data_IF_385265271722
#
_entry.id   IF_385265271722
#
_cell.length_a   1.000
_cell.length_b   1.000
_cell.length_c   1.000
_cell.angle_alpha   90.00
_cell.angle_beta   90.00
_cell.angle_gamma   90.00
#
_symmetry.space_group_name_H-M   'P 1'
#
loop_
_entity.id
_entity.type
_entity.pdbx_description
1 polymer ?
#
# COMPACT_ATOMS: atom_id res chain seq x y z
N UNK A 1 -11.93 16.51 7.71
CA UNK A 1 -10.57 16.08 6.90
C UNK A 1 -9.76 14.72 7.76
N UNK A 2 -10.78 13.70 7.26
CA UNK A 2 -10.27 12.54 7.79
C UNK A 2 -8.71 12.41 7.91
N UNK A 3 -8.29 12.22 9.34
CA UNK A 3 -7.17 11.47 9.05
C UNK A 3 -7.01 10.15 7.89
N UNK A 4 -6.05 10.43 7.23
CA UNK A 4 -5.95 8.97 6.57
C UNK A 4 -5.31 7.81 7.07
N UNK A 5 -6.35 6.62 7.56
CA UNK A 5 -5.75 5.38 8.57
C UNK A 5 -4.80 5.23 7.75
N UNK A 6 -3.75 5.32 8.12
CA UNK A 6 -2.27 4.32 7.93
C UNK A 6 -2.83 3.05 7.55
N UNK A 7 -3.09 2.21 8.86
CA UNK A 7 -3.67 1.02 8.80
C UNK A 7 -4.86 0.48 8.05
N UNK A 8 -5.86 0.74 7.78
CA UNK A 8 -6.83 1.18 6.42
C UNK A 8 -5.82 1.11 5.14
N UNK A 9 -5.09 1.77 4.50
CA UNK A 9 -3.81 2.31 3.52
C UNK A 9 -3.63 0.69 2.96
N UNK A 10 -3.07 0.19 4.54
CA UNK A 10 -2.12 -0.67 4.59
C UNK A 10 -3.19 -2.29 4.64
N UNK A 11 -4.31 -2.06 4.96
CA UNK A 11 -5.07 -3.19 4.95
C UNK A 11 -4.61 -4.46 5.86
N UNK A 12 -4.46 -3.18 7.31
CA UNK A 12 -4.12 -4.43 8.56
C UNK A 12 -4.51 -3.37 9.55
N UNK A 13 -5.30 -4.51 10.82
CA UNK A 13 -5.60 -4.04 12.35
C UNK A 13 -4.80 -2.93 12.70
N UNK A 14 -5.30 -2.27 13.40
CA UNK A 14 -4.75 -1.33 14.22
C UNK A 14 -4.14 -1.62 15.16
N UNK A 15 -4.35 -2.81 15.83
CA UNK A 15 -3.40 -3.60 16.63
C UNK A 15 -2.27 -4.60 15.98
N UNK A 16 -2.06 -4.45 14.77
CA UNK A 16 -0.94 -5.37 13.62
C UNK A 16 0.19 -4.99 14.20
N UNK A 17 1.14 -6.06 14.39
CA UNK A 17 2.49 -6.55 14.55
C UNK A 17 3.31 -6.14 13.40
N UNK A 18 4.65 -5.62 13.54
CA UNK A 18 5.11 -4.93 13.00
C UNK A 18 5.74 -5.78 12.22
N UNK A 19 5.48 -7.50 12.41
CA UNK A 19 5.64 -8.12 10.72
C UNK A 19 4.66 -8.22 10.20
N UNK A 20 3.71 -7.78 10.66
CA UNK A 20 2.20 -7.48 9.62
C UNK A 20 2.11 -6.84 9.00
N UNK A 21 2.84 -5.44 9.69
CA UNK A 21 2.64 -4.06 8.78
C UNK A 21 4.02 -4.15 7.41
N UNK A 22 5.01 -4.53 8.25
CA UNK A 22 6.22 -4.84 6.91
C UNK A 22 5.75 -6.04 5.82
N UNK A 23 4.88 -6.63 6.07
CA UNK A 23 4.78 -7.72 5.14
C UNK A 23 2.88 -7.15 3.98
N UNK A 24 2.25 -6.60 5.07
CA UNK A 24 1.56 -5.93 3.74
C UNK A 24 1.62 -4.85 2.98
N UNK A 25 2.93 -4.04 3.36
CA UNK A 25 3.56 -2.62 3.15
C UNK A 25 4.47 -3.22 1.82
N UNK A 26 4.88 -4.74 1.99
CA UNK A 26 5.90 -5.21 0.88
C UNK A 26 4.64 -5.88 -0.33
N UNK A 27 4.11 -6.06 0.41
CA UNK A 27 2.54 -6.77 -0.75
C UNK A 27 1.61 -6.20 -1.21
N UNK A 28 1.49 -4.65 -0.86
CA UNK A 28 1.11 -3.50 -1.34
C UNK A 28 1.98 -2.68 -2.25
N UNK A 29 3.22 -2.83 -1.94
CA UNK A 29 3.71 -2.02 -3.11
C UNK A 29 4.46 -3.03 -4.07
N UNK A 30 4.23 -4.84 -4.57
CA UNK A 30 4.62 -5.13 -4.99
C UNK A 30 3.14 -5.41 -6.00
N UNK A 31 2.21 -5.25 -5.20
CA UNK A 31 0.62 -5.34 -6.17
C UNK A 31 0.69 -4.04 -7.10
N UNK A 32 1.17 -2.32 -6.70
CA UNK A 32 1.47 -1.03 -7.25
C UNK A 32 2.58 -1.63 -8.35
N UNK A 33 3.58 -1.97 -7.84
CA UNK A 33 5.07 -2.16 -8.51
C UNK A 33 4.73 -1.66 -10.14
N UNK A 34 5.11 -0.67 -10.29
CA UNK A 34 5.17 -0.50 -12.06
C UNK A 34 5.81 -1.48 -12.69
N UNK A 35 7.14 -2.34 -12.23
CA UNK A 35 7.64 -3.71 -13.01
C UNK A 35 5.88 -4.62 -13.16
N UNK A 36 5.44 -5.13 -11.85
CA UNK A 36 4.05 -5.52 -12.55
C UNK A 36 2.77 -5.30 -13.10
N UNK A 37 2.67 -3.81 -13.13
CA UNK A 37 1.67 -3.10 -14.04
C UNK A 37 2.45 -1.99 -14.78
N UNK A 38 2.86 -2.68 -15.84
CA UNK A 38 4.01 -1.78 -16.96
C UNK A 38 2.90 -1.08 -17.52
N UNK A 39 1.70 -1.32 -17.84
CA UNK A 39 0.23 -0.42 -19.01
C UNK A 39 -0.68 0.19 -17.93
N UNK A 40 -0.50 0.21 -16.28
CA UNK A 40 -1.46 1.34 -15.77
C UNK A 40 -0.74 2.66 -15.14
N UNK A 41 -0.75 3.34 -15.79
CA UNK A 41 -0.07 4.67 -15.99
C UNK A 41 -1.14 5.18 -14.37
N UNK A 42 -2.52 4.87 -13.96
CA UNK A 42 -3.20 4.67 -12.74
C UNK A 42 -2.65 3.98 -11.68
N UNK A 43 -1.87 3.20 -12.05
CA UNK A 43 -0.91 2.53 -10.43
C UNK A 43 0.30 3.39 -10.21
N UNK A 44 0.85 4.13 -11.35
CA UNK A 44 1.94 4.72 -11.11
C UNK A 44 1.36 6.26 -10.20
N UNK A 45 0.33 6.25 -10.69
CA UNK A 45 -0.28 7.55 -9.41
C UNK A 45 -0.64 7.15 -8.31
N UNK A 46 -1.30 6.01 -8.08
CA UNK A 46 -1.32 5.21 -6.56
C UNK A 46 -0.38 4.91 -5.72
N UNK A 47 1.10 4.54 -6.64
CA UNK A 47 1.99 4.55 -6.10
C UNK A 47 2.70 5.60 -5.72
N UNK A 48 2.76 7.03 -5.86
CA UNK A 48 3.30 8.24 -5.83
C UNK A 48 2.38 8.59 -4.78
N UNK A 49 0.82 8.47 -4.00
CA UNK A 49 0.27 8.89 -2.97
C UNK A 49 0.27 7.72 -1.45
N UNK A 50 1.20 6.64 -1.80
CA UNK A 50 1.53 5.96 -0.89
C UNK A 50 2.46 6.13 -0.29
#
# INVERSE_FOLDING_TARGET
MSKRDYYEVLGVSQDADEKELKSSYRKLAMKNHPDRNPDDEAAAERFREA
#
